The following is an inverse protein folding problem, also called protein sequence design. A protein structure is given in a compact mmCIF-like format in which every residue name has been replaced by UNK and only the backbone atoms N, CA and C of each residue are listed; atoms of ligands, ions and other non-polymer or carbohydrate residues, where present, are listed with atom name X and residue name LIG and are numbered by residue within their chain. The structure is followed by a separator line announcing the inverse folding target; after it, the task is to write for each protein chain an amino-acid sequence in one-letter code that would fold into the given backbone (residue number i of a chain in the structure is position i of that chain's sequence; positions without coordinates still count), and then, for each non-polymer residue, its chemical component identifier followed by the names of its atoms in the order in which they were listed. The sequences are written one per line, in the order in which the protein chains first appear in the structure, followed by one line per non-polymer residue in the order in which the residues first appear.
data_IF_409053978250
#
_entry.id   IF_409053978250
#
_cell.length_a   1.000
_cell.length_b   1.000
_cell.length_c   1.000
_cell.angle_alpha   90.00
_cell.angle_beta   90.00
_cell.angle_gamma   90.00
#
_symmetry.space_group_name_H-M   'P 1'
#
loop_
_entity.id
_entity.type
_entity.pdbx_description
1 polymer ?
#
# COMPACT_ATOMS: atom_id res chain seq x y z
N UNK A 1 -5.60 -2.63 -16.90
CA UNK A 1 -4.78 -0.84 -15.73
C UNK A 1 -5.16 -1.64 -14.16
N UNK A 2 -3.85 -1.28 -13.84
CA UNK A 2 -4.15 -1.66 -12.26
C UNK A 2 -4.06 -0.67 -11.56
N UNK A 3 -5.31 -0.66 -10.92
CA UNK A 3 -5.83 0.13 -9.88
C UNK A 3 -4.66 0.56 -8.97
N UNK A 4 -4.80 1.95 -8.61
CA UNK A 4 -3.67 2.11 -7.56
C UNK A 4 -4.67 2.58 -6.21
N UNK A 5 -4.25 2.26 -5.10
CA UNK A 5 -4.68 2.03 -3.75
C UNK A 5 -3.71 3.37 -2.68
N UNK A 6 -4.17 4.60 -2.38
CA UNK A 6 -3.55 5.10 -1.50
C UNK A 6 -4.16 4.34 0.31
N UNK A 7 -2.98 4.03 0.89
CA UNK A 7 -2.46 3.37 2.10
C UNK A 7 -2.43 4.48 3.09
N UNK A 8 -3.19 4.72 4.14
CA UNK A 8 -3.10 5.49 4.82
C UNK A 8 -2.08 5.39 6.18
N UNK A 9 -1.80 5.29 6.70
CA UNK A 9 -0.94 4.65 8.23
C UNK A 9 -0.90 5.52 8.84
N UNK A 10 -1.76 5.57 10.04
CA UNK A 10 -1.44 6.32 11.46
C UNK A 10 -1.18 5.76 12.77
N UNK A 11 -0.31 5.95 13.23
CA UNK A 11 0.36 5.18 14.47
C UNK A 11 0.13 6.53 15.53
N UNK A 12 -1.03 6.48 15.21
CA UNK A 12 -0.96 7.14 16.79
C UNK A 12 -1.43 5.51 17.96
N UNK A 13 -0.13 5.24 18.24
CA UNK A 13 0.64 4.65 19.68
C UNK A 13 -0.48 4.17 21.18
N UNK A 14 -1.40 5.46 20.83
CA UNK A 14 -2.11 5.39 22.43
C UNK A 14 -4.01 5.44 22.34
N UNK A 15 -4.53 5.28 21.44
CA UNK A 15 -5.52 5.47 21.20
C UNK A 15 -6.18 3.94 21.55
N UNK A 16 -6.37 3.80 22.75
CA UNK A 16 -7.24 2.43 23.36
C UNK A 16 -8.58 2.93 23.73
N UNK A 17 -9.84 1.90 22.79
CA UNK A 17 -10.58 1.78 22.94
C UNK A 17 -11.80 2.52 22.28
N UNK A 18 -12.61 3.47 22.83
CA UNK A 18 -13.18 4.56 21.97
C UNK A 18 -12.82 5.59 21.37
N UNK A 19 -12.06 6.29 21.56
CA UNK A 19 -11.14 7.34 20.89
C UNK A 19 -10.30 6.81 20.00
N UNK A 20 -9.56 5.51 19.43
CA UNK A 20 -9.70 5.10 18.23
C UNK A 20 -10.43 5.11 17.06
N UNK A 21 -11.94 4.93 17.44
CA UNK A 21 -12.88 5.03 16.56
C UNK A 21 -13.17 6.39 16.33
N UNK A 22 -13.23 7.79 16.92
CA UNK A 22 -13.28 8.74 17.13
C UNK A 22 -12.24 9.38 16.55
N UNK A 23 -10.59 8.88 16.39
CA UNK A 23 -9.78 9.53 15.72
C UNK A 23 -10.29 9.11 14.50
N UNK A 24 -9.92 7.78 13.88
CA UNK A 24 -10.29 7.28 12.76
C UNK A 24 -11.37 8.07 11.91
N UNK A 25 -12.81 8.30 13.13
CA UNK A 25 -13.92 9.27 12.25
C UNK A 25 -13.30 10.50 11.72
N UNK A 26 -12.65 11.36 12.57
CA UNK A 26 -12.07 12.62 12.54
C UNK A 26 -11.32 12.88 11.50
N UNK A 27 -10.30 11.85 11.26
CA UNK A 27 -9.19 11.78 10.23
C UNK A 27 -9.80 11.62 8.94
N UNK A 28 -10.86 10.37 8.88
CA UNK A 28 -11.63 10.38 7.70
C UNK A 28 -12.35 11.35 6.89
N UNK A 29 -13.12 12.35 8.21
CA UNK A 29 -13.50 13.64 7.71
C UNK A 29 -12.81 14.58 7.17
N UNK A 30 -11.83 14.89 7.68
CA UNK A 30 -10.87 15.80 7.36
C UNK A 30 -10.32 15.58 6.08
N UNK A 31 -10.03 14.34 5.95
CA UNK A 31 -9.26 13.78 4.71
C UNK A 31 -10.23 13.96 3.64
N UNK A 32 -11.50 13.77 3.62
CA UNK A 32 -13.01 13.83 2.46
C UNK A 32 -13.01 15.46 2.50
N UNK A 33 -12.96 16.07 3.07
CA UNK A 33 -13.28 17.97 3.22
C UNK A 33 -12.05 17.60 2.30
N UNK A 34 -10.64 17.62 2.98
CA UNK A 34 -9.49 17.88 1.91
C UNK A 34 -9.46 17.39 0.84
N UNK A 35 -9.73 16.52 0.39
CA UNK A 35 -9.61 16.07 -1.12
C UNK A 35 -11.14 15.74 -1.87
N UNK A 36 -12.46 16.93 -1.35
CA UNK A 36 -13.35 17.27 -1.86
C UNK A 36 -13.53 17.64 -3.53
N UNK A 37 -12.34 18.00 -4.13
CA UNK A 37 -12.41 18.45 -5.30
C UNK A 37 -11.89 17.84 -6.01
N UNK A 38 -11.64 16.21 -5.65
CA UNK A 38 -11.37 14.83 -6.34
C UNK A 38 -12.19 13.74 -5.92
N UNK A 39 -12.98 13.97 -5.62
CA UNK A 39 -14.06 13.00 -4.77
C UNK A 39 -14.65 11.69 -6.14
N UNK A 40 -14.57 12.45 -7.38
CA UNK A 40 -14.67 11.40 -8.47
C UNK A 40 -14.27 10.50 -9.28
N UNK A 41 -12.39 10.82 -8.44
CA UNK A 41 -11.71 9.66 -8.39
C UNK A 41 -11.18 9.25 -7.82
N UNK A 42 -12.07 9.03 -6.33
CA UNK A 42 -11.94 8.86 -4.82
C UNK A 42 -12.42 8.15 -4.16
N UNK A 43 -12.79 6.50 -3.88
CA UNK A 43 -13.38 6.09 -3.38
C UNK A 43 -13.10 5.84 -1.54
N UNK A 44 -13.36 6.25 -0.36
CA UNK A 44 -12.91 5.84 1.05
C UNK A 44 -13.62 5.21 1.50
N UNK A 45 -12.64 4.00 1.60
CA UNK A 45 -13.38 2.70 2.27
C UNK A 45 -12.70 2.33 3.53
N UNK A 46 -12.44 0.98 4.39
CA UNK A 46 -12.51 1.05 5.69
C UNK A 46 -11.33 1.22 6.40
N UNK A 47 -11.08 1.45 7.48
CA UNK A 47 -10.16 1.39 8.57
C UNK A 47 -9.87 -0.06 8.88
N UNK A 48 -8.59 -0.78 8.76
CA UNK A 48 -8.24 -2.19 9.30
C UNK A 48 -6.41 -2.57 8.64
N UNK A 49 -6.31 -3.30 9.85
CA UNK A 49 -4.75 -3.59 10.17
C UNK A 49 -3.92 -2.25 10.39
N UNK A 50 -4.33 -1.11 11.19
CA UNK A 50 -3.96 -0.04 11.18
C UNK A 50 -3.70 1.50 10.30
N UNK A 51 -4.77 0.72 9.23
CA UNK A 51 -4.50 1.63 7.78
C UNK A 51 -5.21 1.99 7.74
N UNK A 52 -5.96 3.05 7.00
CA UNK A 52 -7.22 3.52 6.26
C UNK A 52 -7.04 3.57 4.41
N UNK A 53 -7.97 3.31 3.77
CA UNK A 53 -7.34 2.68 2.16
C UNK A 53 -8.65 3.78 2.02
N UNK A 54 -8.08 4.37 0.52
CA UNK A 54 -8.53 5.24 -0.53
C UNK A 54 -7.87 4.47 -1.74
N UNK A 55 -9.02 3.81 -2.50
CA UNK A 55 -9.16 3.74 -4.24
C UNK A 55 -9.32 4.35 -4.64
N UNK A 56 -8.52 4.46 -5.88
CA UNK A 56 -8.08 5.38 -6.81
C UNK A 56 -8.96 5.02 -8.34
N UNK A 57 -10.28 5.05 -8.47
CA UNK A 57 -11.49 4.36 -9.37
C UNK A 57 -11.91 4.67 -10.43
N UNK A 58 -10.95 5.61 -11.03
CA UNK A 58 -11.01 5.90 -12.62
C UNK A 58 -9.24 6.44 -12.77
N UNK A 59 -8.98 6.69 -14.20
CA UNK A 59 -7.75 6.95 -14.70
C UNK A 59 -7.71 8.73 -13.96
N UNK A 60 -6.17 8.67 -13.60
CA UNK A 60 -6.08 10.10 -13.06
C UNK A 60 -4.64 10.47 -13.47
N UNK A 61 -5.20 11.94 -14.00
CA UNK A 61 -3.32 12.58 -14.27
C UNK A 61 -2.48 12.73 -13.63
N UNK A 62 -1.22 12.52 -13.75
CA UNK A 62 -0.21 12.66 -12.84
C UNK A 62 0.29 13.99 -11.65
N UNK A 63 -0.48 15.15 -12.21
CA UNK A 63 -0.75 16.71 -11.67
C UNK A 63 -1.57 15.84 -10.56
N UNK A 64 -2.76 15.55 -10.64
CA UNK A 64 -3.81 15.67 -9.86
C UNK A 64 -3.39 14.30 -8.79
N UNK A 65 -3.13 12.91 -9.50
CA UNK A 65 -2.36 12.30 -7.96
C UNK A 65 -1.50 12.95 -7.20
N UNK A 66 -0.39 13.84 -7.94
CA UNK A 66 0.59 14.85 -6.70
C UNK A 66 -0.19 15.58 -6.27
N UNK A 67 -1.37 16.35 -6.45
CA UNK A 67 -1.70 17.36 -5.87
C UNK A 67 -2.81 16.11 -4.63
N UNK A 68 -3.35 15.01 -4.71
CA UNK A 68 -3.51 14.77 -3.52
C UNK A 68 -3.12 13.86 -2.82
N UNK A 69 -1.69 13.39 -3.15
CA UNK A 69 -0.58 13.06 -2.25
C UNK A 69 0.07 14.10 -1.68
N UNK A 70 0.42 15.36 -2.12
CA UNK A 70 0.59 16.64 -1.26
C UNK A 70 -0.85 17.02 -0.23
N UNK A 71 -2.16 16.59 -0.09
CA UNK A 71 -2.83 16.84 0.22
C UNK A 71 -2.46 15.91 1.67
N UNK A 72 -2.89 14.74 1.37
CA UNK A 72 -2.54 13.98 1.84
C UNK A 72 -1.53 13.51 3.15
N UNK A 73 -0.16 14.05 2.64
CA UNK A 73 1.19 14.06 3.41
C UNK A 73 0.53 15.17 4.58
N UNK A 74 0.07 16.12 3.81
CA UNK A 74 0.07 17.76 4.99
C UNK A 74 -1.39 17.57 6.20
N UNK A 75 -2.42 16.34 6.40
CA UNK A 75 -3.30 15.65 6.87
C UNK A 75 -2.32 15.63 8.24
N UNK A 76 -2.85 16.06 9.14
CA UNK A 76 -2.39 15.95 10.80
C UNK A 76 -3.26 14.66 11.27
N UNK A 77 -2.40 14.08 11.81
CA UNK A 77 -2.86 12.65 12.19
C UNK A 77 -2.30 11.32 11.34
N UNK A 78 -1.58 11.39 10.27
CA UNK A 78 -0.87 11.06 9.57
C UNK A 78 0.61 10.34 9.80
N UNK A 79 0.90 9.32 9.98
CA UNK A 79 1.96 8.84 10.44
C UNK A 79 2.63 8.43 9.18
N UNK A 80 2.54 8.25 8.03
CA UNK A 80 2.51 7.51 6.93
C UNK A 80 1.78 7.46 5.87
N UNK A 81 2.24 7.22 4.74
CA UNK A 81 1.04 6.55 3.18
C UNK A 81 1.87 5.85 2.51
N UNK A 82 1.91 5.20 1.82
CA UNK A 82 2.06 4.65 0.25
C UNK A 82 0.94 4.68 -0.49
N UNK A 83 1.47 4.84 -1.90
CA UNK A 83 0.54 4.20 -3.32
C UNK A 83 1.27 2.95 -3.52
N UNK A 84 0.07 2.27 -3.41
CA UNK A 84 0.06 0.85 -3.53
C UNK A 84 -1.03 0.37 -5.13
N UNK A 85 0.00 -0.58 -6.32
CA UNK A 85 -0.62 -1.09 -6.84
C UNK A 85 -1.29 -2.02 -6.67
N UNK A 86 -2.63 -2.44 -6.87
CA UNK A 86 -3.37 -3.40 -6.30
C UNK A 86 -3.38 -4.90 -7.34
N UNK A 87 -3.57 -5.80 -6.72
CA UNK A 87 -3.37 -7.32 -7.36
C UNK A 87 -5.09 -7.62 -6.73
N UNK A 88 -5.13 -9.32 -7.83
CA UNK A 88 -6.27 -9.61 -7.29
C UNK A 88 -5.39 -10.90 -6.44
N UNK A 89 -6.30 -11.77 -5.77
CA UNK A 89 -5.64 -12.25 -4.53
C UNK A 89 -4.95 -13.68 -4.72
N UNK A 90 -5.36 -14.13 -6.01
CA UNK A 90 -4.22 -15.35 -6.43
C UNK A 90 -2.62 -15.00 -6.26
N UNK A 91 -1.67 -16.45 -6.40
CA UNK A 91 -0.38 -16.22 -5.95
C UNK A 91 0.25 -15.49 -7.38
N UNK A 92 0.01 -15.90 -8.56
CA UNK A 92 -0.35 -15.64 -9.68
C UNK A 92 0.02 -14.46 -10.17
N UNK A 93 -1.12 -13.37 -9.70
CA UNK A 93 -1.37 -11.93 -9.73
C UNK A 93 -0.92 -10.90 -8.88
N UNK A 94 -0.62 -12.06 -7.36
CA UNK A 94 0.57 -11.07 -6.83
C UNK A 94 1.56 -10.86 -7.03
N UNK A 95 2.31 -12.22 -7.62
CA UNK A 95 4.01 -12.38 -8.14
C UNK A 95 3.97 -11.35 -9.52
N UNK A 96 3.28 -11.22 -10.44
CA UNK A 96 2.89 -10.46 -11.72
C UNK A 96 2.92 -8.90 -11.11
N UNK A 97 1.94 -8.91 -10.77
CA UNK A 97 1.81 -6.80 -10.25
C UNK A 97 3.19 -6.86 -9.22
N UNK A 98 3.72 -7.65 -8.76
CA UNK A 98 4.91 -7.23 -7.88
C UNK A 98 6.19 -7.11 -8.46
N UNK A 99 6.10 -8.26 -9.37
CA UNK A 99 7.62 -7.74 -10.69
C UNK A 99 7.35 -6.41 -11.38
N UNK A 100 6.04 -6.48 -11.58
CA UNK A 100 6.07 -5.81 -12.85
C UNK A 100 5.93 -3.88 -11.80
N UNK A 101 5.63 -4.31 -10.39
CA UNK A 101 6.02 -3.02 -9.44
C UNK A 101 7.33 -2.44 -9.39
N UNK A 102 8.23 -3.75 -9.45
CA UNK A 102 9.64 -3.67 -8.58
C UNK A 102 10.50 -3.23 -9.93
N UNK A 103 10.07 -3.73 -11.13
CA UNK A 103 10.53 -3.21 -12.82
C UNK A 103 10.51 -1.91 -12.72
N UNK A 104 9.39 -1.15 -11.66
CA UNK A 104 9.47 0.64 -12.18
C UNK A 104 11.35 0.79 -11.70
N UNK A 105 11.87 0.61 -10.62
CA UNK A 105 12.78 0.90 -9.88
C UNK A 105 14.00 0.50 -9.95
N UNK A 106 14.35 -0.42 -10.86
CA UNK A 106 14.71 -2.08 -11.53
C UNK A 106 16.08 -1.39 -11.42
N UNK A 107 16.47 -0.18 -12.22
CA UNK A 107 17.71 0.97 -11.83
C UNK A 107 18.32 1.28 -10.67
N UNK A 108 17.41 1.14 -9.73
CA UNK A 108 17.62 1.83 -8.02
C UNK A 108 18.10 1.03 -7.13
N UNK A 109 18.43 -0.51 -6.99
CA UNK A 109 18.23 -1.45 -6.37
C UNK A 109 19.30 -2.69 -7.11
N UNK A 110 20.13 -3.48 -6.04
CA UNK A 110 20.84 -4.63 -6.48
C UNK A 110 20.17 -5.32 -5.72
N UNK A 111 20.09 -5.64 -4.49
CA UNK A 111 19.16 -6.31 -3.37
C UNK A 111 17.87 -5.69 -2.78
N UNK A 112 17.23 -6.58 -2.54
CA UNK A 112 15.77 -6.18 -2.23
C UNK A 112 14.98 -7.63 -1.32
N UNK A 113 13.96 -7.42 -0.43
CA UNK A 113 13.41 -8.13 0.95
C UNK A 113 11.63 -8.03 0.13
N UNK A 114 11.25 -8.76 0.38
CA UNK A 114 9.78 -9.08 0.12
C UNK A 114 9.38 -8.77 1.96
N UNK A 115 8.63 -7.92 2.33
CA UNK A 115 7.69 -8.36 3.22
C UNK A 115 6.36 -7.99 3.47
N UNK A 116 5.60 -9.36 3.66
CA UNK A 116 4.23 -9.40 3.47
C UNK A 116 3.41 -9.24 4.72
N UNK A 117 2.52 -9.00 4.74
CA UNK A 117 1.35 -8.70 5.95
C UNK A 117 0.01 -8.72 5.28
N UNK A 118 -0.54 -10.18 6.03
CA UNK A 118 -1.94 -10.68 5.88
C UNK A 118 -2.94 -9.76 6.89
N UNK A 119 -3.83 -8.74 6.74
CA UNK A 119 -4.46 -8.25 7.13
C UNK A 119 -6.14 -9.43 7.27
N UNK A 120 -6.48 -9.96 6.08
CA UNK A 120 -7.36 -10.90 5.52
C UNK A 120 -6.82 -12.39 6.54
N UNK A 121 -7.02 -13.44 7.26
CA UNK A 121 -6.24 -14.56 7.21
C UNK A 121 -7.51 -15.61 6.78
N UNK A 122 -7.91 -15.31 6.06
CA UNK A 122 -8.45 -16.57 5.45
C UNK A 122 -8.30 -16.99 4.15
N UNK A 123 -7.12 -15.93 3.60
CA UNK A 123 -6.52 -16.53 2.31
C UNK A 123 -5.14 -17.58 2.66
N UNK A 124 -5.62 -18.48 1.57
CA UNK A 124 -5.07 -19.92 1.98
C UNK A 124 -3.40 -19.89 1.93
N UNK A 125 -2.41 -18.65 1.93
CA UNK A 125 -1.32 -18.62 1.56
C UNK A 125 -0.82 -17.95 2.89
N UNK A 126 0.31 -18.32 3.42
CA UNK A 126 1.08 -17.51 4.50
C UNK A 126 1.47 -16.54 4.29
N UNK A 127 2.51 -15.46 4.76
CA UNK A 127 3.12 -14.52 4.74
C UNK A 127 4.24 -14.66 4.58
N UNK A 128 5.00 -15.91 4.89
CA UNK A 128 6.19 -16.56 4.35
C UNK A 128 5.98 -17.20 2.87
N UNK A 129 5.01 -17.40 2.80
CA UNK A 129 4.91 -18.58 1.27
C UNK A 129 4.44 -17.25 -0.11
N UNK A 130 3.81 -16.48 0.61
CA UNK A 130 3.85 -15.01 -0.57
C UNK A 130 4.93 -14.14 -0.51
N UNK A 131 5.70 -14.23 0.73
CA UNK A 131 7.50 -13.71 0.76
C UNK A 131 8.28 -15.00 0.14
N UNK A 132 7.99 -15.79 0.00
CA UNK A 132 8.88 -16.18 -1.23
C UNK A 132 9.09 -16.56 -2.51
N UNK A 133 7.32 -16.79 -2.79
CA UNK A 133 7.23 -16.91 -4.09
C UNK A 133 7.16 -15.86 -4.99
N UNK A 134 6.48 -14.30 -4.30
CA UNK A 134 6.56 -13.54 -5.10
C UNK A 134 9.11 -12.71 -4.93
N UNK A 135 9.51 -13.32 -3.95
CA UNK A 135 11.17 -13.03 -4.27
C UNK A 135 11.62 -14.01 -4.88
N UNK A 136 11.36 -15.25 -5.49
CA UNK A 136 11.18 -16.16 -6.77
C UNK A 136 11.41 -15.42 -7.69
N UNK A 137 9.81 -14.98 -8.35
CA UNK A 137 9.63 -14.06 -9.47
C UNK A 137 10.50 -13.01 -9.29
N UNK A 138 10.12 -12.30 -8.42
CA UNK A 138 11.48 -11.43 -8.75
C UNK A 138 13.03 -11.18 -9.29
N UNK A 139 13.58 -12.33 -8.23
CA UNK A 139 14.59 -12.68 -8.64
C UNK A 139 15.26 -13.09 -9.95
N UNK A 140 14.49 -13.96 -10.20
CA UNK A 140 14.30 -14.73 -12.15
C UNK A 140 13.74 -13.81 -13.14
N UNK A 141 13.27 -13.02 -12.34
CA UNK A 141 12.76 -12.30 -13.58
C UNK A 141 13.79 -10.96 -14.00
N UNK A 142 14.41 -10.59 -12.88
CA UNK A 142 14.79 -9.15 -12.83
C UNK A 142 16.05 -9.44 -12.17
N UNK A 143 16.93 -10.44 -12.41
CA UNK A 143 18.09 -10.83 -11.82
C UNK A 143 18.44 -10.32 -10.23
N UNK A 144 17.95 -10.19 -9.43
CA UNK A 144 17.90 -9.30 -7.95
C UNK A 144 18.34 -9.96 -7.08
N UNK A 145 19.25 -9.60 -5.82
CA UNK A 145 19.43 -10.47 -4.85
C UNK A 145 18.59 -10.40 -3.98
N UNK A 146 17.99 -11.49 -3.35
CA UNK A 146 17.06 -11.46 -2.10
C UNK A 146 19.05 -10.81 -1.12
N UNK A 147 18.33 -10.17 -0.60
CA UNK A 147 19.06 -10.16 0.96
C UNK A 147 17.71 -9.66 2.19
N UNK A 148 17.63 -10.33 2.88
CA UNK A 148 16.82 -10.55 4.65
C UNK A 148 17.37 -9.54 5.44
N UNK A 149 18.77 -9.05 5.41
CA UNK A 149 19.56 -8.33 6.61
C UNK A 149 19.15 -6.86 6.18
N UNK A 150 19.44 -6.40 5.33
CA UNK A 150 19.88 -5.11 4.79
C UNK A 150 19.68 -4.88 3.34
N UNK A 151 18.44 -4.54 2.72
CA UNK A 151 18.00 -4.94 1.33
C UNK A 151 18.23 -3.28 1.15
N UNK A 152 18.73 -3.12 -0.58
CA UNK A 152 18.60 -1.54 -0.85
C UNK A 152 16.77 -1.55 -1.07
N UNK A 153 16.00 -2.27 -1.13
CA UNK A 153 14.98 -2.38 -1.84
C UNK A 153 13.67 -3.26 -0.93
N UNK A 154 13.03 -2.03 -0.18
CA UNK A 154 11.87 -3.36 0.49
C UNK A 154 10.42 -3.74 -0.21
N UNK A 155 10.05 -4.39 -0.37
CA UNK A 155 8.71 -4.79 -1.59
C UNK A 155 7.73 -5.03 0.10
N UNK A 156 6.73 -3.71 -0.10
CA UNK A 156 5.78 -4.60 1.07
C UNK A 156 4.67 -4.73 -0.05
N UNK A 157 4.10 -5.72 0.71
CA UNK A 157 2.68 -6.62 0.09
C UNK A 157 1.62 -6.22 1.74
N UNK A 158 0.56 -6.01 1.30
CA UNK A 158 -0.79 -6.09 2.37
C UNK A 158 -1.70 -7.15 1.26
N UNK A 159 -1.98 -8.21 2.11
CA UNK A 159 -3.20 -8.51 1.74
C UNK A 159 -4.31 -8.62 2.89
N UNK A 160 -5.27 -7.86 2.34
CA UNK A 160 -6.58 -6.99 2.57
C UNK A 160 -7.86 -7.73 2.52
#
# INVERSE_FOLDING_TARGET
MTQKLLIINFEEIYLKGKNQKIFIKQLVRNLKRKLSSYSDYLHFDKAQGGSYFIEIIKDIPDNILNEIIYKVKNTPGITGFYVADTAGITMEEISATAVTHAQKFADEFDSFAVVSKRINKSVPFSSMEIGREVGSAINETLGKKVDLTNPDFKLHIKVR
#
